data_IF_387513733809
#
_entry.id   IF_387513733809
#
_cell.length_a   1.000
_cell.length_b   1.000
_cell.length_c   1.000
_cell.angle_alpha   90.00
_cell.angle_beta   90.00
_cell.angle_gamma   90.00
#
_symmetry.space_group_name_H-M   'P 1'
#
loop_
_entity.id
_entity.type
_entity.pdbx_description
1 polymer ?
#
# COMPACT_ATOMS: atom_id res chain seq x y z
N UNK A 1 12.48 23.96 15.62
CA UNK A 1 12.38 22.77 15.16
C UNK A 1 13.35 22.25 14.17
N UNK A 2 13.85 21.33 13.90
CA UNK A 2 15.18 20.47 13.00
C UNK A 2 14.20 19.84 12.21
N UNK A 3 14.14 19.92 10.97
CA UNK A 3 13.20 19.15 9.84
C UNK A 3 14.44 18.93 8.98
N UNK A 4 14.09 17.00 8.47
CA UNK A 4 14.58 16.86 7.89
C UNK A 4 14.03 15.87 6.38
N UNK A 5 14.99 16.23 5.40
CA UNK A 5 14.29 16.24 4.01
C UNK A 5 14.34 14.88 3.65
N UNK A 6 13.89 13.86 3.05
CA UNK A 6 13.65 12.56 2.07
C UNK A 6 13.58 12.51 0.70
N UNK A 7 14.42 12.97 0.09
CA UNK A 7 13.38 12.94 -1.17
C UNK A 7 13.71 11.59 -2.03
N UNK A 8 12.26 11.55 -3.32
CA UNK A 8 12.42 10.25 -4.19
C UNK A 8 13.42 9.57 -4.72
N UNK A 9 14.35 10.27 -4.40
CA UNK A 9 15.96 9.73 -4.85
C UNK A 9 16.29 8.46 -3.76
N UNK A 10 15.80 8.64 -2.56
CA UNK A 10 16.26 7.79 -1.39
C UNK A 10 15.54 6.71 -0.55
N UNK A 11 14.31 6.91 -1.29
CA UNK A 11 12.98 6.16 -0.93
C UNK A 11 13.80 4.55 -1.31
N UNK A 12 13.54 3.72 -0.90
CA UNK A 12 13.26 2.39 -1.16
C UNK A 12 12.50 1.99 -2.65
N UNK A 13 13.14 0.96 -3.55
CA UNK A 13 12.34 1.12 -4.94
C UNK A 13 12.11 -1.18 -4.64
N UNK A 14 11.07 -1.39 -5.32
CA UNK A 14 10.81 -2.52 -5.79
C UNK A 14 10.35 -2.76 -6.85
N UNK A 15 10.67 -4.01 -7.65
CA UNK A 15 9.71 -3.80 -9.52
C UNK A 15 9.87 -5.39 -9.39
N UNK A 16 8.39 -5.74 -9.24
CA UNK A 16 7.98 -7.80 -9.13
C UNK A 16 7.24 -7.36 -10.75
N UNK A 17 7.55 -6.54 -11.88
CA UNK A 17 6.85 -6.78 -13.50
C UNK A 17 5.59 -6.01 -13.32
N UNK A 18 4.94 -6.57 -12.47
CA UNK A 18 3.44 -5.94 -12.16
C UNK A 18 3.21 -5.03 -11.32
N UNK A 19 4.44 -4.94 -9.97
CA UNK A 19 3.95 -3.89 -8.99
C UNK A 19 5.35 -2.86 -9.03
N UNK A 20 5.07 -1.75 -9.14
CA UNK A 20 6.27 -0.83 -9.43
C UNK A 20 6.13 0.15 -7.82
N UNK A 21 6.91 -0.20 -6.53
CA UNK A 21 6.64 0.26 -5.35
C UNK A 21 8.05 1.14 -5.04
N UNK A 22 7.77 1.91 -3.81
CA UNK A 22 8.34 3.14 -3.64
C UNK A 22 8.42 3.55 -1.94
N UNK A 23 9.19 2.65 -1.31
CA UNK A 23 9.22 3.01 -0.05
C UNK A 23 9.84 4.02 0.93
N UNK A 24 8.56 4.78 1.32
CA UNK A 24 9.38 6.16 2.19
C UNK A 24 9.86 5.63 4.02
N UNK A 25 9.86 4.31 4.18
CA UNK A 25 10.01 3.96 5.44
C UNK A 25 10.83 2.49 4.89
N UNK A 26 11.42 2.17 5.82
CA UNK A 26 11.98 0.73 5.75
C UNK A 26 10.98 -0.24 5.64
N UNK A 27 11.00 -1.22 4.49
CA UNK A 27 9.78 -2.34 4.42
C UNK A 27 10.42 -3.05 3.47
N UNK A 28 9.58 -4.79 3.59
CA UNK A 28 10.37 -5.44 2.70
C UNK A 28 11.85 -5.67 3.20
N UNK A 29 12.34 -5.91 2.03
CA UNK A 29 14.21 -6.13 1.53
C UNK A 29 14.45 -4.91 2.00
N UNK A 30 14.33 -3.49 1.60
CA UNK A 30 14.86 -2.17 1.80
C UNK A 30 15.15 -1.76 3.38
N UNK A 31 15.94 -1.64 3.55
CA UNK A 31 16.33 -0.80 5.37
C UNK A 31 17.20 0.53 5.35
N UNK A 32 16.70 1.19 5.65
CA UNK A 32 17.76 2.28 6.16
C UNK A 32 16.83 2.87 7.57
N UNK A 33 18.37 2.77 8.89
CA UNK A 33 18.25 3.14 10.26
C UNK A 33 17.48 4.34 10.13
N UNK A 34 17.80 5.62 9.67
CA UNK A 34 17.37 6.72 9.34
C UNK A 34 15.75 6.52 8.99
N UNK A 35 15.25 6.01 8.54
CA UNK A 35 13.78 5.69 7.75
C UNK A 35 13.01 4.62 8.00
N UNK A 36 13.37 4.49 9.66
CA UNK A 36 12.18 3.40 10.20
C UNK A 36 10.88 3.92 10.38
N UNK A 37 10.66 5.03 10.50
CA UNK A 37 9.00 5.47 10.61
C UNK A 37 9.07 6.98 10.96
N UNK A 38 7.51 7.58 10.93
CA UNK A 38 7.81 8.76 11.21
C UNK A 38 6.53 8.98 12.56
N UNK A 39 6.51 8.84 13.62
CA UNK A 39 5.58 9.04 14.90
C UNK A 39 4.88 7.20 14.99
N UNK A 40 3.70 7.46 15.23
CA UNK A 40 2.99 5.97 14.25
C UNK A 40 2.76 6.14 12.93
N UNK A 41 3.34 7.08 11.94
CA UNK A 41 3.47 6.31 10.92
C UNK A 41 4.39 5.21 10.16
N UNK A 42 4.28 3.92 10.14
CA UNK A 42 5.48 2.69 9.86
C UNK A 42 5.50 2.60 8.51
N UNK A 43 5.08 2.38 7.54
CA UNK A 43 4.84 2.31 6.48
C UNK A 43 4.19 3.06 5.43
N UNK A 44 4.54 3.96 4.58
CA UNK A 44 4.37 4.55 3.44
C UNK A 44 4.98 4.34 1.82
N UNK A 45 3.94 4.12 1.37
CA UNK A 45 4.27 2.63 -0.12
C UNK A 45 3.39 3.66 -1.26
N UNK A 46 4.40 3.90 -2.54
CA UNK A 46 4.00 4.80 -3.71
C UNK A 46 4.20 3.62 -4.69
N UNK A 47 2.94 2.61 -4.41
CA UNK A 47 2.62 2.17 -5.51
C UNK A 47 2.21 1.75 -7.25
N UNK A 48 2.58 0.85 -7.74
CA UNK A 48 1.62 1.36 -9.23
C UNK A 48 1.53 -0.43 -9.56
N UNK A 49 0.36 -0.37 -10.09
CA UNK A 49 -0.12 -2.07 -9.97
C UNK A 49 -1.04 -2.22 -11.23
N UNK A 50 -0.47 -2.95 -12.27
CA UNK A 50 -0.35 -3.91 -13.17
C UNK A 50 -1.79 -3.83 -13.26
N UNK A 51 -2.63 -4.05 -14.85
CA UNK A 51 -4.12 -4.52 -15.08
C UNK A 51 -4.17 -5.66 -15.20
N UNK A 52 -4.97 -5.97 -14.07
CA UNK A 52 -5.74 -7.07 -13.44
C UNK A 52 -5.33 -8.02 -12.58
N UNK A 53 -3.74 -6.91 -12.18
CA UNK A 53 -3.10 -7.78 -10.99
C UNK A 53 -3.56 -7.00 -9.36
N UNK A 54 -2.21 -7.53 -8.36
CA UNK A 54 -2.50 -7.22 -7.07
C UNK A 54 -2.21 -8.08 -6.13
N UNK A 55 -2.26 -7.49 -4.77
CA UNK A 55 -1.94 -8.64 -3.68
C UNK A 55 -3.23 -9.65 -3.52
N UNK A 56 -2.81 -11.31 -3.45
CA UNK A 56 -3.39 -12.12 -3.22
C UNK A 56 -3.72 -12.17 -1.55
N UNK A 57 -4.67 -12.81 -1.46
CA UNK A 57 -5.26 -12.95 0.26
C UNK A 57 -3.70 -13.08 0.77
N UNK A 58 -3.81 -12.22 2.23
CA UNK A 58 -2.52 -12.22 2.95
C UNK A 58 -3.16 -11.47 4.24
N UNK A 59 -2.49 -12.08 5.51
CA UNK A 59 -2.74 -11.32 6.96
C UNK A 59 -2.17 -10.34 7.42
N UNK A 60 -3.14 -9.41 8.09
CA UNK A 60 -2.39 -8.30 9.08
C UNK A 60 -2.83 -8.46 10.18
N UNK A 61 -2.41 -7.98 11.45
CA UNK A 61 -2.71 -7.79 12.81
C UNK A 61 -2.48 -6.11 13.02
N UNK A 62 -3.23 -5.79 14.00
CA UNK A 62 -2.48 -5.06 14.68
C UNK A 62 -1.97 -4.11 14.16
N UNK A 63 -2.70 -3.39 13.36
CA UNK A 63 -2.48 -2.35 12.12
C UNK A 63 -4.05 -1.50 12.03
N UNK A 64 -3.63 -0.73 11.29
CA UNK A 64 -4.60 0.60 10.52
C UNK A 64 -4.07 1.10 8.97
N UNK A 65 -4.79 0.18 8.21
CA UNK A 65 -4.70 0.45 6.92
C UNK A 65 -4.93 1.30 6.23
N UNK A 66 -4.69 2.54 4.93
CA UNK A 66 -5.47 3.62 4.27
C UNK A 66 -4.54 3.22 3.00
N UNK A 67 -5.50 2.91 1.99
CA UNK A 67 -5.70 2.96 0.61
C UNK A 67 -6.13 3.93 -0.03
N UNK A 68 -5.62 4.52 -0.59
CA UNK A 68 -5.65 5.88 -1.67
C UNK A 68 -5.68 6.11 -2.75
N UNK A 69 -6.05 5.85 -3.78
CA UNK A 69 -6.17 5.97 -5.13
C UNK A 69 -5.71 7.32 -5.83
N UNK A 70 -4.66 6.90 -6.56
CA UNK A 70 -3.96 8.46 -7.27
C UNK A 70 -4.70 8.06 -8.57
N UNK A 71 -5.03 6.83 -9.47
CA UNK A 71 -4.68 6.19 -10.38
C UNK A 71 -5.83 4.90 -10.26
N UNK A 72 -7.24 5.26 -11.61
CA UNK A 72 -7.27 4.17 -11.28
C UNK A 72 -8.10 3.59 -10.09
N UNK A 73 -8.13 2.36 -9.63
CA UNK A 73 -9.00 1.99 -8.45
C UNK A 73 -8.57 0.20 -8.11
N UNK A 74 -8.55 0.12 -6.83
CA UNK A 74 -8.53 -1.34 -5.78
C UNK A 74 -9.53 -1.83 -5.68
N UNK A 75 -10.06 -3.15 -5.94
CA UNK A 75 -10.80 -3.78 -5.46
C UNK A 75 -10.38 -4.88 -3.65
N UNK A 76 -10.72 -4.35 -2.72
CA UNK A 76 -10.55 -5.06 -1.19
C UNK A 76 -11.26 -6.23 -1.22
N UNK A 77 -10.99 -7.39 -0.75
CA UNK A 77 -11.77 -8.48 -0.10
C UNK A 77 -10.94 -8.76 1.20
N UNK A 78 -11.92 -8.88 2.48
CA UNK A 78 -11.49 -9.51 3.14
C UNK A 78 -12.07 -10.67 4.00
N UNK A 79 -11.45 -11.36 5.28
CA UNK A 79 -11.99 -12.68 5.68
C UNK A 79 -13.61 -12.31 6.40
N UNK A 80 -13.61 -11.11 6.81
CA UNK A 80 -15.04 -10.09 7.19
C UNK A 80 -16.07 -10.59 6.44
N UNK A 81 -15.89 -10.61 5.18
CA UNK A 81 -16.90 -10.75 4.15
C UNK A 81 -17.28 -9.10 3.30
N UNK A 82 -16.18 -8.74 3.77
CA UNK A 82 -16.30 -7.03 3.13
C UNK A 82 -15.41 -7.32 1.71
N UNK A 83 -16.35 -6.56 0.57
CA UNK A 83 -16.00 -6.41 -0.68
C UNK A 83 -16.14 -4.99 -1.02
N UNK A 84 -15.25 -4.12 -1.89
CA UNK A 84 -15.54 -3.10 -1.89
C UNK A 84 -14.23 -2.30 -3.13
N UNK A 85 -15.26 -1.64 -3.75
CA UNK A 85 -13.71 -0.85 -4.96
C UNK A 85 -13.35 0.64 -4.86
N UNK A 86 -12.54 0.86 -3.81
CA UNK A 86 -11.94 1.92 -3.52
C UNK A 86 -11.52 2.33 -5.44
N UNK A 87 -12.07 3.60 -5.19
CA UNK A 87 -11.23 4.80 -6.73
C UNK A 87 -10.85 5.80 -6.82
N UNK A 88 -9.93 6.49 -8.05
CA UNK A 88 -9.57 8.24 -7.24
C UNK A 88 -10.39 8.80 -7.28
N UNK A 89 -9.78 9.77 -5.81
CA UNK A 89 -11.07 10.60 -5.17
C UNK A 89 -11.48 9.80 -3.33
N UNK A 90 -11.41 8.89 -3.90
CA UNK A 90 -12.12 8.23 -2.04
C UNK A 90 -10.44 7.56 -1.24
N UNK A 91 -11.49 7.41 -0.45
CA UNK A 91 -10.17 6.62 0.78
C UNK A 91 -10.85 5.65 1.31
N UNK A 92 -10.13 4.78 1.53
CA UNK A 92 -10.86 3.32 1.92
C UNK A 92 -9.84 3.08 3.17
N UNK A 93 -10.37 2.65 4.36
CA UNK A 93 -9.56 2.34 5.57
C UNK A 93 -9.87 1.28 6.09
N UNK A 94 -9.11 0.18 6.84
CA UNK A 94 -9.23 -1.08 7.53
C UNK A 94 -8.65 -0.87 8.45
N UNK A 95 -9.02 -1.44 9.37
CA UNK A 95 -8.32 -1.69 10.98
C UNK A 95 -8.07 -3.74 11.09
N UNK A 96 -7.20 -3.72 10.89
CA UNK A 96 -6.76 -5.39 11.25
C UNK A 96 -7.56 -5.68 12.70
N UNK A 97 -6.94 -4.76 13.76
CA UNK A 97 -7.56 -5.56 14.93
C UNK A 97 -6.61 -6.98 15.56
N UNK A 98 -7.59 -7.95 15.98
CA UNK A 98 -7.09 -8.81 16.22
C UNK A 98 -6.52 -9.64 15.26
N UNK A 99 -6.85 -9.59 13.94
CA UNK A 99 -6.42 -9.82 13.12
C UNK A 99 -7.43 -10.00 11.94
N UNK A 100 -6.90 -9.76 10.58
CA UNK A 100 -7.64 -9.83 9.16
C UNK A 100 -7.02 -10.88 8.21
N UNK A 101 -7.60 -11.17 7.05
CA UNK A 101 -6.96 -11.67 6.27
C UNK A 101 -7.90 -10.96 4.65
N UNK A 102 -6.54 -10.19 3.87
CA UNK A 102 -7.45 -9.77 2.68
C UNK A 102 -6.60 -9.63 1.74
N UNK A 103 -7.23 -9.06 0.63
CA UNK A 103 -6.23 -9.46 -1.09
C UNK A 103 -6.86 -7.88 -1.31
N UNK A 104 -6.16 -7.13 -2.28
CA UNK A 104 -6.01 -5.91 -2.97
C UNK A 104 -5.97 -5.86 -4.47
N UNK A 105 -7.10 -6.18 -5.35
CA UNK A 105 -6.85 -6.53 -6.65
C UNK A 105 -7.37 -5.29 -7.53
N UNK A 106 -5.99 -4.81 -8.85
CA UNK A 106 -7.04 -3.84 -9.50
C UNK A 106 -7.90 -4.16 -10.11
N UNK A 107 -8.76 -3.05 -10.07
CA UNK A 107 -10.67 -3.45 -10.68
C UNK A 107 -10.47 -3.21 -11.80
N UNK A 108 -9.36 -2.79 -13.02
CA UNK A 108 -9.01 -2.47 -14.20
C UNK A 108 -8.28 -3.97 -15.01
N UNK A 109 -8.66 -4.57 -15.66
CA UNK A 109 -8.24 -5.27 -16.36
C UNK A 109 -7.40 -4.86 -17.91
N UNK A 110 -7.31 -4.00 -17.94
CA UNK A 110 -6.69 -3.31 -19.21
C UNK A 110 -5.75 -2.01 -18.76
N UNK A 111 -6.06 -1.02 -17.50
CA UNK A 111 -5.40 -0.13 -17.13
C UNK A 111 -4.98 -0.08 -16.10
N UNK A 112 -3.88 0.48 -15.66
CA UNK A 112 -2.81 0.21 -14.20
C UNK A 112 -3.31 0.84 -13.34
N UNK A 113 -3.59 0.99 -12.00
CA UNK A 113 -4.25 1.79 -10.60
C UNK A 113 -2.78 1.99 -10.09
N UNK A 114 -3.11 3.28 -9.41
CA UNK A 114 -2.11 3.87 -8.35
C UNK A 114 -2.58 4.34 -7.09
#
# INVERSE_FOLDING_TARGET
MQSRIFPKSERGTADHGWLQANFSFSFGNFYNPDMVQFGMLRVLNDDTIGAGMGFGTHPHDNMEIITIPLEGGLTHRDSLGNQETVRFGEVQVMSAGTGVQHSEMNASKDERAK
#
